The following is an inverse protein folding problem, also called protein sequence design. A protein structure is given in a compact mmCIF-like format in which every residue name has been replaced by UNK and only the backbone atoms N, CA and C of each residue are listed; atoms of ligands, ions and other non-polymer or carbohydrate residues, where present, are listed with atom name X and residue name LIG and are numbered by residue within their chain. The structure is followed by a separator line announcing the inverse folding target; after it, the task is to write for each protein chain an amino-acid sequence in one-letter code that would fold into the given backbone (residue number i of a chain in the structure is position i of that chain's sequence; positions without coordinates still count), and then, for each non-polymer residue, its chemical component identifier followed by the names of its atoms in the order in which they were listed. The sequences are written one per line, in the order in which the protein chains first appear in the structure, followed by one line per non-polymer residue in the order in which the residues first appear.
data_IF_423505041067
#
_entry.id   IF_423505041067
#
_cell.length_a   1.000
_cell.length_b   1.000
_cell.length_c   1.000
_cell.angle_alpha   90.00
_cell.angle_beta   90.00
_cell.angle_gamma   90.00
#
_symmetry.space_group_name_H-M   'P 1'
#
loop_
_entity.id
_entity.type
_entity.pdbx_description
1 polymer ?
#
# COMPACT_ATOMS: atom_id res chain seq x y z
N UNK A 1 0.23 6.16 24.00
CA UNK A 1 0.07 5.98 22.26
C UNK A 1 1.27 5.74 21.52
N UNK A 2 1.02 4.70 20.47
CA UNK A 2 1.99 3.62 20.26
C UNK A 2 2.45 4.66 19.00
N UNK A 3 3.35 5.49 19.06
CA UNK A 3 3.60 5.95 17.45
C UNK A 3 4.19 5.01 16.66
N UNK A 4 3.29 4.45 15.61
CA UNK A 4 3.44 3.63 14.52
C UNK A 4 5.14 3.74 13.96
N UNK A 5 5.61 2.61 13.60
CA UNK A 5 7.15 2.64 12.62
C UNK A 5 6.72 3.10 11.96
N UNK A 6 8.46 3.91 11.62
CA UNK A 6 7.86 4.84 10.78
C UNK A 6 8.08 4.47 9.39
N UNK A 7 8.16 3.35 8.61
CA UNK A 7 7.80 2.26 7.84
C UNK A 7 6.39 2.54 7.19
N UNK A 8 5.56 2.56 8.26
CA UNK A 8 3.96 2.03 7.76
C UNK A 8 3.54 3.34 7.14
N UNK A 9 4.14 4.44 7.49
CA UNK A 9 3.43 5.93 6.46
C UNK A 9 4.69 5.54 5.07
N UNK A 10 4.09 6.57 3.92
CA UNK A 10 4.59 6.62 3.23
C UNK A 10 5.15 8.03 3.36
N UNK A 11 6.36 8.28 2.71
CA UNK A 11 7.13 9.43 2.88
C UNK A 11 6.65 10.66 1.70
N UNK A 12 5.97 11.95 2.10
CA UNK A 12 5.31 12.67 2.05
C UNK A 12 5.26 13.08 -0.05
N UNK A 13 7.06 13.17 -0.49
CA UNK A 13 6.68 13.73 -1.73
C UNK A 13 6.75 12.65 -2.45
N UNK A 14 6.32 11.55 -1.99
CA UNK A 14 5.88 9.90 -2.61
C UNK A 14 4.33 9.76 -2.96
N UNK A 15 4.01 10.39 -1.89
CA UNK A 15 2.18 10.72 -1.52
C UNK A 15 1.77 11.55 -2.99
N UNK A 16 2.36 12.82 -2.43
CA UNK A 16 1.73 14.15 -3.41
C UNK A 16 2.03 13.68 -5.11
N UNK A 17 3.56 12.90 -5.28
CA UNK A 17 3.43 12.44 -6.37
C UNK A 17 2.27 11.40 -7.39
N UNK A 18 2.09 10.61 -6.62
CA UNK A 18 0.97 9.47 -7.12
C UNK A 18 -0.16 9.72 -7.09
N UNK A 19 -0.65 10.46 -5.74
CA UNK A 19 -1.88 10.50 -5.38
C UNK A 19 -2.79 11.81 -5.82
N UNK A 20 -1.84 12.91 -6.53
CA UNK A 20 -2.22 13.99 -7.01
C UNK A 20 -3.03 13.61 -8.56
N UNK A 21 -4.51 14.52 -8.36
CA UNK A 21 -5.39 14.09 -9.31
C UNK A 21 -4.87 15.08 -10.55
N UNK A 22 -4.42 13.63 -11.78
CA UNK A 22 -4.23 15.16 -13.14
C UNK A 22 -5.07 14.35 -13.66
N UNK A 23 -5.37 15.06 -15.26
CA UNK A 23 -5.83 14.50 -16.67
C UNK A 23 -5.35 13.95 -17.16
N UNK A 24 -3.93 13.83 -17.26
CA UNK A 24 -3.40 13.06 -17.90
C UNK A 24 -2.28 12.67 -16.64
N UNK A 25 -1.42 11.68 -16.22
CA UNK A 25 -0.08 10.52 -15.78
C UNK A 25 0.52 10.34 -16.06
N UNK A 26 1.08 10.62 -17.56
CA UNK A 26 2.32 9.68 -18.25
C UNK A 26 3.35 9.75 -17.18
N UNK A 27 3.79 7.95 -17.64
CA UNK A 27 5.84 7.70 -16.70
C UNK A 27 4.83 7.83 -15.18
N UNK A 28 3.72 7.45 -14.24
CA UNK A 28 3.69 7.00 -13.47
C UNK A 28 3.06 5.28 -13.10
N UNK A 29 3.84 4.56 -13.55
CA UNK A 29 3.89 3.03 -13.76
C UNK A 29 4.14 2.31 -12.31
N UNK A 30 4.37 2.72 -11.11
CA UNK A 30 3.77 2.26 -9.83
C UNK A 30 2.64 2.76 -9.34
N UNK A 31 1.99 1.73 -9.01
CA UNK A 31 0.35 2.02 -8.14
C UNK A 31 0.19 1.65 -6.74
N UNK A 32 -0.35 2.72 -5.96
CA UNK A 32 -0.19 2.15 -4.25
C UNK A 32 -1.50 2.40 -4.13
N UNK A 33 -1.68 1.38 -3.01
CA UNK A 33 -3.59 0.93 -2.25
C UNK A 33 -2.74 1.50 -0.83
N UNK A 34 -3.62 2.75 -0.30
CA UNK A 34 -3.51 3.15 1.22
C UNK A 34 -4.48 1.99 1.71
N UNK A 35 -4.49 1.98 2.75
CA UNK A 35 -5.86 0.81 3.32
C UNK A 35 -6.10 1.29 5.12
N UNK A 36 -6.59 1.27 5.48
CA UNK A 36 -7.03 1.21 7.37
C UNK A 36 -8.21 -0.16 7.60
N UNK A 37 -7.52 -1.12 8.06
CA UNK A 37 -8.62 -1.88 8.77
C UNK A 37 -9.06 -1.69 9.80
N UNK A 38 -10.52 -2.21 10.08
CA UNK A 38 -11.67 -1.64 11.15
C UNK A 38 -12.04 -2.87 11.65
N UNK A 39 -13.12 -2.62 12.76
CA UNK A 39 -13.45 -3.97 12.99
C UNK A 39 -15.06 -3.95 12.61
N UNK A 40 -15.53 -4.93 12.33
CA UNK A 40 -17.03 -4.87 11.56
C UNK A 40 -18.42 -4.47 12.91
N UNK A 41 -17.50 -4.97 13.67
CA UNK A 41 -18.84 -4.80 14.99
C UNK A 41 -19.01 -4.52 16.07
N UNK A 42 -17.78 -3.28 15.87
CA UNK A 42 -17.28 -2.51 17.35
C UNK A 42 -17.59 -1.02 16.97
N UNK A 43 -18.43 -0.77 18.07
CA UNK A 43 -19.70 0.26 18.48
C UNK A 43 -18.89 1.62 18.56
N UNK A 44 -17.46 1.26 18.67
CA UNK A 44 -16.26 2.73 18.94
C UNK A 44 -15.04 1.85 17.71
N UNK A 45 -15.50 2.73 16.53
CA UNK A 45 -14.28 3.01 15.34
C UNK A 45 -13.19 2.78 15.70
N UNK A 46 -12.85 1.86 16.50
CA UNK A 46 -10.84 1.49 16.31
C UNK A 46 -10.52 0.72 15.20
N UNK A 47 -9.80 1.51 14.24
CA UNK A 47 -8.52 0.90 13.57
C UNK A 47 -8.11 0.16 13.93
N UNK A 48 -7.75 -0.85 13.41
CA UNK A 48 -7.10 -2.39 14.13
C UNK A 48 -5.50 -2.49 13.32
N UNK A 49 -5.47 -1.91 12.23
CA UNK A 49 -4.06 -1.52 10.94
C UNK A 49 -4.40 -0.42 10.67
N UNK A 50 -3.47 -0.24 10.00
CA UNK A 50 -3.02 1.00 8.79
C UNK A 50 -1.75 0.85 7.87
N UNK A 51 -1.72 1.08 6.63
CA UNK A 51 -0.49 0.87 5.16
C UNK A 51 -0.59 1.33 4.10
N UNK A 52 0.25 0.63 3.35
CA UNK A 52 0.32 0.82 1.96
C UNK A 52 0.82 0.29 1.09
N UNK A 53 0.20 -0.72 0.07
CA UNK A 53 0.72 -2.00 -0.97
C UNK A 53 1.12 -1.30 -2.29
N UNK A 54 2.38 -1.64 -2.71
CA UNK A 54 2.50 -1.00 -4.10
C UNK A 54 2.97 -2.41 -4.93
N UNK A 55 1.94 -2.02 -6.44
CA UNK A 55 2.92 -3.13 -7.02
C UNK A 55 4.17 -3.44 -7.42
N UNK A 56 4.83 -4.82 -7.59
CA UNK A 56 5.79 -5.12 -8.57
C UNK A 56 5.83 -5.33 -9.66
N UNK A 57 6.46 -4.75 -10.26
CA UNK A 57 6.53 -4.93 -12.20
C UNK A 57 6.85 -6.51 -12.53
N UNK A 58 6.47 -7.49 -13.32
CA UNK A 58 6.39 -8.83 -13.50
C UNK A 58 7.39 -9.49 -14.09
N UNK A 59 8.58 -7.74 -14.61
CA UNK A 59 10.27 -8.54 -14.56
C UNK A 59 11.02 -8.04 -13.15
N UNK A 60 10.20 -8.10 -12.24
CA UNK A 60 10.60 -7.80 -11.08
C UNK A 60 10.53 -9.31 -10.34
N UNK A 61 9.00 -10.45 -11.52
CA UNK A 61 8.79 -11.50 -10.71
C UNK A 61 9.40 -12.48 -11.61
N UNK A 62 10.69 -12.63 -11.82
CA UNK A 62 11.45 -13.49 -12.59
C UNK A 62 11.89 -14.48 -11.60
N UNK A 63 10.91 -14.73 -10.50
CA UNK A 63 10.67 -15.86 -9.60
C UNK A 63 9.65 -16.24 -9.76
N UNK A 64 8.72 -16.98 -10.30
CA UNK A 64 7.82 -17.56 -10.46
C UNK A 64 7.40 -17.85 -8.78
N UNK A 65 7.92 -18.49 -8.41
CA UNK A 65 8.40 -18.92 -6.94
C UNK A 65 8.12 -17.85 -5.47
N UNK A 66 8.45 -16.37 -5.72
CA UNK A 66 7.94 -15.56 -5.00
C UNK A 66 6.34 -14.98 -5.47
N UNK A 67 5.90 -15.51 -6.21
CA UNK A 67 4.28 -15.22 -6.65
C UNK A 67 3.67 -16.21 -6.20
N UNK A 68 3.90 -17.25 -6.21
CA UNK A 68 3.71 -18.47 -5.42
C UNK A 68 3.78 -18.44 -3.90
N UNK A 69 4.61 -17.98 -3.26
CA UNK A 69 5.22 -17.35 -1.78
C UNK A 69 3.95 -16.14 -1.41
N UNK A 70 3.89 -14.97 -2.10
CA UNK A 70 2.63 -14.11 -2.02
C UNK A 70 1.29 -14.48 -1.96
N UNK A 71 0.96 -15.67 -3.04
CA UNK A 71 -0.56 -16.38 -2.75
C UNK A 71 -0.57 -17.08 -1.84
N UNK A 72 0.94 -17.63 -1.13
CA UNK A 72 0.05 -18.76 0.12
C UNK A 72 0.02 -20.44 -0.93
N UNK A 73 0.67 -20.30 -1.63
CA UNK A 73 0.18 -21.89 -2.79
C UNK A 73 1.41 -22.39 -2.97
#
# INVERSE_FOLDING_TARGET
MFLPPCSLLMKQKKFLYHFKNMRWAKGRHETYLCYVVKQRNSATSCSLDFGYLRNKPLYEIDDLRDAFQTLGL
#
